data_IF_311573118752
#
_entry.id   IF_311573118752
#
_cell.length_a   1.000
_cell.length_b   1.000
_cell.length_c   1.000
_cell.angle_alpha   90.00
_cell.angle_beta   90.00
_cell.angle_gamma   90.00
#
_symmetry.space_group_name_H-M   'P 1'
#
loop_
_entity.id
_entity.type
_entity.pdbx_description
1 polymer ?
#
# COMPACT_ATOMS: atom_id res chain seq x y z
N UNK A 1 4.67 23.34 -10.36
CA UNK A 1 3.58 24.34 -10.04
C UNK A 1 3.95 25.14 -8.98
N UNK A 2 4.37 24.28 -8.00
CA UNK A 2 5.29 25.34 -6.87
C UNK A 2 6.17 24.67 -6.05
N UNK A 3 6.88 23.66 -6.39
CA UNK A 3 7.99 23.31 -6.30
C UNK A 3 9.07 24.43 -6.80
N UNK A 4 9.14 24.71 -8.06
CA UNK A 4 9.70 26.03 -8.05
C UNK A 4 10.08 27.72 -7.35
N UNK A 5 8.83 27.55 -6.79
CA UNK A 5 9.07 28.80 -5.50
C UNK A 5 10.44 28.29 -4.08
N UNK A 6 10.65 27.08 -4.27
CA UNK A 6 11.30 26.53 -2.95
C UNK A 6 12.95 26.80 -3.51
N UNK A 7 13.64 27.87 -2.86
CA UNK A 7 15.00 28.58 -2.89
C UNK A 7 15.02 29.65 -2.15
N UNK A 8 14.12 30.25 -2.45
CA UNK A 8 14.04 31.88 -1.74
C UNK A 8 13.28 32.45 -0.69
N UNK A 9 12.42 31.37 -0.68
CA UNK A 9 11.16 31.63 0.40
C UNK A 9 10.53 30.43 0.77
N UNK A 10 10.13 30.21 2.24
CA UNK A 10 9.37 29.15 2.72
C UNK A 10 8.04 29.22 2.64
N UNK A 11 7.19 27.90 1.81
CA UNK A 11 6.06 28.17 1.94
C UNK A 11 5.05 27.04 2.47
N UNK A 12 4.36 27.00 3.45
CA UNK A 12 3.72 27.02 4.42
C UNK A 12 2.14 26.45 3.91
N UNK A 13 1.65 25.31 3.13
CA UNK A 13 0.94 24.65 2.83
C UNK A 13 0.14 23.82 4.10
N UNK A 14 -1.33 24.06 4.63
CA UNK A 14 -1.64 22.92 5.59
C UNK A 14 -3.62 22.79 4.77
N UNK A 15 -3.25 21.36 4.39
CA UNK A 15 -3.94 20.47 4.12
C UNK A 15 -4.38 19.30 4.58
N UNK A 16 -5.56 18.61 4.29
CA UNK A 16 -5.86 17.47 4.99
C UNK A 16 -5.95 16.53 3.74
N UNK A 17 -5.89 17.18 2.44
CA UNK A 17 -5.99 16.38 1.07
C UNK A 17 -4.19 15.89 0.69
N UNK A 18 -4.25 14.46 1.11
CA UNK A 18 -2.81 14.04 1.17
C UNK A 18 -2.30 13.73 -0.17
N UNK A 19 -2.79 13.68 -0.93
CA UNK A 19 -2.44 13.20 -2.76
C UNK A 19 -1.69 14.10 -3.21
N UNK A 20 -2.35 15.56 -2.97
CA UNK A 20 -1.86 16.82 -3.20
C UNK A 20 -0.61 16.98 -2.10
N UNK A 21 -0.23 16.88 -1.07
CA UNK A 21 1.15 16.50 -0.03
C UNK A 21 1.92 16.11 -0.78
N UNK A 22 1.80 14.46 -1.03
CA UNK A 22 2.94 13.87 -2.16
C UNK A 22 3.52 14.67 -3.05
N UNK A 23 2.45 14.89 -3.87
CA UNK A 23 3.42 15.60 -5.59
C UNK A 23 3.58 16.84 -5.11
N UNK A 24 2.90 17.94 -4.13
CA UNK A 24 3.79 19.69 -4.07
C UNK A 24 5.03 19.49 -2.81
N UNK A 25 5.03 18.68 -2.12
CA UNK A 25 5.84 19.20 -0.61
C UNK A 25 6.71 18.70 -0.54
N UNK A 26 8.37 18.99 -0.17
CA UNK A 26 9.34 18.39 0.53
C UNK A 26 9.85 17.92 1.41
N UNK A 27 8.56 18.46 2.70
CA UNK A 27 8.50 18.08 3.93
C UNK A 27 7.13 17.84 4.35
N UNK A 28 6.48 16.83 5.33
CA UNK A 28 5.46 16.86 5.73
C UNK A 28 5.42 16.53 7.23
N UNK A 29 4.43 17.36 7.78
CA UNK A 29 4.49 17.27 9.25
C UNK A 29 2.93 17.28 9.61
N UNK A 30 3.00 15.62 10.25
CA UNK A 30 1.64 15.17 10.43
C UNK A 30 1.57 15.71 12.28
N UNK A 31 0.03 16.20 11.92
CA UNK A 31 -0.27 16.69 13.68
C UNK A 31 -1.58 16.29 14.35
N UNK A 32 -1.36 15.46 14.64
CA UNK A 32 -2.38 14.92 15.46
C UNK A 32 -2.71 15.37 17.56
N UNK A 33 -4.01 15.44 17.17
CA UNK A 33 -4.04 16.02 18.55
C UNK A 33 -3.41 17.35 19.64
N UNK A 34 -2.70 18.22 18.50
CA UNK A 34 -2.27 18.85 19.39
C UNK A 34 -0.30 18.63 19.33
N UNK A 35 0.07 17.29 19.27
CA UNK A 35 1.25 16.95 18.74
C UNK A 35 2.11 16.47 18.14
N UNK A 36 3.23 16.95 17.08
CA UNK A 36 3.43 16.70 15.69
C UNK A 36 4.11 14.71 16.32
N UNK A 37 3.29 14.14 15.32
CA UNK A 37 3.25 12.89 15.16
C UNK A 37 4.41 12.18 14.18
N UNK A 38 4.81 13.46 13.31
CA UNK A 38 5.65 13.12 12.09
C UNK A 38 6.64 13.92 11.53
N UNK A 39 7.82 14.36 11.08
CA UNK A 39 7.93 15.47 10.22
C UNK A 39 9.37 15.28 9.70
N UNK A 40 8.86 14.89 8.41
CA UNK A 40 10.03 14.14 7.25
C UNK A 40 9.76 14.54 6.20
N UNK A 41 10.53 14.18 5.08
CA UNK A 41 10.46 14.12 3.73
C UNK A 41 9.05 13.31 3.51
N UNK A 42 8.03 13.46 2.71
CA UNK A 42 7.44 12.77 2.05
C UNK A 42 7.36 11.15 1.68
N UNK A 43 9.00 10.99 0.83
CA UNK A 43 9.28 9.98 0.81
C UNK A 43 10.20 9.45 1.34
N UNK A 44 10.49 9.60 2.95
CA UNK A 44 10.57 9.02 3.98
C UNK A 44 9.79 8.59 4.76
N UNK A 45 8.52 9.25 4.69
CA UNK A 45 7.75 8.91 5.80
C UNK A 45 7.11 7.77 4.86
N UNK A 46 7.22 7.32 3.40
CA UNK A 46 6.57 6.24 2.84
C UNK A 46 7.44 4.93 3.23
N UNK A 47 9.08 5.29 3.47
CA UNK A 47 9.51 4.51 3.11
C UNK A 47 9.97 3.79 4.89
N UNK A 48 9.90 4.87 5.78
CA UNK A 48 10.16 4.47 7.18
C UNK A 48 9.08 3.99 7.96
N UNK A 49 7.51 4.20 7.69
CA UNK A 49 6.74 3.31 7.63
C UNK A 49 6.96 1.78 6.81
N UNK A 50 7.25 0.78 8.02
CA UNK A 50 7.61 -0.72 7.21
C UNK A 50 6.20 -0.81 7.29
N UNK A 51 4.90 -0.11 6.82
CA UNK A 51 4.03 -0.44 6.17
C UNK A 51 3.94 -1.79 5.39
N UNK A 52 3.05 -2.76 5.74
CA UNK A 52 2.67 -4.14 5.08
C UNK A 52 2.68 -3.35 3.77
N UNK A 53 3.02 -3.89 2.22
CA UNK A 53 2.68 -3.77 0.93
C UNK A 53 1.23 -4.66 0.56
N UNK A 54 0.49 -3.78 0.22
CA UNK A 54 -0.43 -5.16 -0.06
C UNK A 54 -0.74 -5.45 -1.77
N UNK A 55 -1.07 -6.33 -2.45
CA UNK A 55 -1.62 -6.70 -3.51
C UNK A 55 -3.10 -6.91 -3.84
N UNK A 56 -3.47 -6.68 -4.99
CA UNK A 56 -4.65 -7.24 -5.26
C UNK A 56 -4.62 -8.26 -6.76
N UNK A 57 -5.39 -9.38 -6.31
CA UNK A 57 -5.16 -10.06 -7.32
C UNK A 57 -6.45 -10.52 -7.79
N UNK A 58 -7.07 -10.56 -9.34
CA UNK A 58 -8.26 -11.10 -9.82
C UNK A 58 -8.42 -12.02 -10.37
N UNK A 59 -8.35 -13.44 -10.05
CA UNK A 59 -8.44 -14.62 -10.71
C UNK A 59 -9.70 -15.30 -10.91
N UNK A 60 -10.18 -16.17 -11.75
CA UNK A 60 -11.02 -17.50 -12.16
C UNK A 60 -9.93 -18.19 -11.47
N UNK A 61 -10.80 -18.98 -10.44
CA UNK A 61 -9.95 -19.89 -9.29
C UNK A 61 -11.17 -21.25 -9.91
N UNK A 62 -10.13 -22.32 -9.60
CA UNK A 62 -11.20 -23.71 -9.66
C UNK A 62 -11.43 -23.99 -8.49
N UNK A 63 -11.60 -25.53 -8.20
CA UNK A 63 -12.25 -25.60 -6.63
C UNK A 63 -10.93 -25.49 -5.66
N UNK A 64 -9.66 -25.04 -5.99
CA UNK A 64 -8.50 -25.16 -5.39
C UNK A 64 -8.84 -24.36 -4.03
N UNK A 65 -8.16 -24.31 -3.15
CA UNK A 65 -7.34 -23.69 -1.99
C UNK A 65 -6.85 -22.64 -2.17
N UNK A 66 -6.98 -22.16 -3.30
CA UNK A 66 -6.22 -20.85 -3.78
C UNK A 66 -5.95 -19.86 -2.48
N UNK A 67 -7.06 -19.53 -1.34
CA UNK A 67 -6.20 -18.64 -0.33
C UNK A 67 -5.20 -19.31 0.33
N UNK A 68 -4.94 -20.87 0.91
CA UNK A 68 -4.16 -21.48 1.37
C UNK A 68 -2.93 -21.48 0.58
N UNK A 69 -2.71 -21.64 -0.56
CA UNK A 69 -1.83 -21.76 -1.76
C UNK A 69 -1.26 -20.06 -1.59
N UNK A 70 -1.96 -19.08 -1.86
CA UNK A 70 -1.40 -17.48 -1.55
C UNK A 70 -0.81 -17.60 -0.27
N UNK A 71 -0.86 -18.16 0.74
CA UNK A 71 -0.62 -17.65 1.99
C UNK A 71 0.85 -18.42 2.14
N UNK A 72 0.71 -19.42 1.59
CA UNK A 72 2.74 -20.41 1.67
C UNK A 72 3.73 -19.56 1.13
N UNK A 73 3.39 -18.32 0.32
CA UNK A 73 4.20 -17.64 -0.44
C UNK A 73 5.19 -16.82 -0.21
N UNK A 74 6.23 -16.44 0.11
CA UNK A 74 6.97 -15.60 0.91
C UNK A 74 7.07 -14.27 1.42
N UNK A 75 6.46 -13.75 1.93
CA UNK A 75 6.50 -12.53 2.36
C UNK A 75 4.91 -12.04 2.03
N UNK A 76 3.64 -12.94 2.11
CA UNK A 76 2.77 -13.02 2.17
C UNK A 76 2.31 -13.15 4.04
N UNK A 77 1.45 -12.25 4.09
CA UNK A 77 1.19 -12.37 6.08
C UNK A 77 -0.53 -13.13 6.14
N UNK A 78 -1.25 -12.17 5.29
CA UNK A 78 -2.91 -12.34 4.94
C UNK A 78 -3.55 -12.43 4.07
N UNK A 79 -4.29 -13.60 3.83
CA UNK A 79 -5.08 -13.38 2.19
C UNK A 79 -6.43 -13.46 2.70
N UNK A 80 -7.33 -12.59 2.25
CA UNK A 80 -8.50 -12.24 1.89
C UNK A 80 -9.25 -12.56 0.83
N UNK A 81 -9.95 -13.37 0.35
CA UNK A 81 -10.81 -13.70 -0.78
C UNK A 81 -12.21 -13.49 -0.79
N UNK A 82 -12.29 -12.88 -1.76
CA UNK A 82 -14.03 -12.13 -1.75
C UNK A 82 -14.44 -12.83 -3.47
N UNK A 83 -15.52 -13.34 -3.31
CA UNK A 83 -16.09 -13.74 -4.84
C UNK A 83 -17.14 -12.87 -5.46
N UNK A 84 -16.67 -12.51 -6.69
CA UNK A 84 -17.23 -11.45 -7.78
C UNK A 84 -17.27 -12.77 -8.80
N UNK A 85 -18.99 -12.81 -8.95
CA UNK A 85 -19.33 -13.73 -10.07
C UNK A 85 -18.20 -15.10 -10.41
N UNK A 86 -17.49 -15.20 -11.88
CA UNK A 86 -16.68 -16.44 -12.17
C UNK A 86 -15.30 -16.20 -11.69
N UNK A 87 -14.55 -14.66 -10.80
CA UNK A 87 -13.89 -14.30 -10.29
C UNK A 87 -13.57 -14.25 -8.77
N UNK A 88 -12.45 -14.66 -8.21
CA UNK A 88 -12.27 -14.17 -7.31
C UNK A 88 -11.08 -13.50 -6.80
N UNK A 89 -11.68 -12.47 -5.91
CA UNK A 89 -11.04 -10.71 -5.77
C UNK A 89 -9.83 -11.78 -4.20
N UNK A 90 -8.45 -11.39 -4.28
CA UNK A 90 -7.73 -11.83 -3.56
C UNK A 90 -7.27 -10.55 -3.14
N UNK A 91 -7.22 -10.10 -1.61
CA UNK A 91 -6.48 -9.13 -1.42
C UNK A 91 -5.33 -9.47 -0.34
N UNK A 92 -4.42 -9.35 -0.63
CA UNK A 92 -3.15 -9.53 0.06
C UNK A 92 -2.41 -8.76 0.68
N UNK A 93 -2.51 -9.05 2.26
CA UNK A 93 -1.06 -8.64 2.77
C UNK A 93 0.38 -8.74 2.52
N UNK A 94 1.11 -8.15 2.72
CA UNK A 94 2.48 -8.60 2.63
C UNK A 94 3.56 -8.23 3.70
N UNK A 95 4.44 -9.04 3.86
CA UNK A 95 5.64 -7.84 4.64
C UNK A 95 6.26 -6.85 3.82
N UNK A 96 7.08 -6.49 4.84
CA UNK A 96 7.39 -4.91 4.54
C UNK A 96 8.79 -5.35 3.70
N UNK A 97 8.99 -4.50 2.71
CA UNK A 97 10.18 -4.92 1.21
C UNK A 97 10.10 -5.89 0.85
N UNK A 98 8.71 -6.82 1.08
CA UNK A 98 8.99 -7.80 0.30
C UNK A 98 8.10 -7.87 -1.31
N UNK A 99 8.19 -8.65 -2.43
CA UNK A 99 7.37 -8.18 -3.30
C UNK A 99 7.24 -9.84 -4.25
N UNK A 100 6.11 -10.54 -3.70
CA UNK A 100 6.13 -11.75 -4.60
C UNK A 100 5.25 -11.94 -5.70
N UNK A 101 5.04 -10.63 -6.49
CA UNK A 101 4.55 -10.64 -7.92
C UNK A 101 4.57 -12.04 -8.64
N UNK A 102 6.47 -12.09 -8.59
CA UNK A 102 6.90 -13.20 -9.71
C UNK A 102 6.21 -15.28 -9.02
N UNK A 103 6.07 -14.66 -7.68
CA UNK A 103 5.67 -16.04 -7.12
C UNK A 103 4.01 -16.35 -7.48
N UNK A 104 3.52 -15.26 -7.05
CA UNK A 104 2.20 -15.38 -7.36
C UNK A 104 1.60 -15.87 -8.73
N UNK A 105 2.53 -14.96 -10.10
CA UNK A 105 2.11 -15.35 -10.94
C UNK A 105 2.70 -17.13 -11.64
N UNK A 106 3.60 -17.14 -11.06
CA UNK A 106 4.15 -18.90 -10.82
C UNK A 106 2.99 -19.74 -10.32
N UNK A 107 2.21 -19.23 -9.20
CA UNK A 107 1.11 -20.17 -8.63
C UNK A 107 0.37 -20.17 -9.75
N UNK A 108 -0.21 -19.10 -10.38
CA UNK A 108 -1.67 -18.99 -11.09
C UNK A 108 -0.93 -19.67 -12.05
N UNK A 109 -0.08 -19.83 -12.82
CA UNK A 109 0.57 -20.49 -14.01
C UNK A 109 0.45 -22.29 -13.84
N UNK A 110 0.79 -22.62 -12.89
CA UNK A 110 1.10 -23.53 -12.12
C UNK A 110 -0.62 -24.34 -12.16
N UNK A 111 -1.05 -23.55 -11.84
CA UNK A 111 -2.47 -23.92 -10.90
C UNK A 111 -3.77 -23.60 -11.81
N UNK A 112 -3.49 -23.33 -13.30
CA UNK A 112 -3.63 -23.10 -14.55
C UNK A 112 -4.90 -21.83 -13.80
N UNK A 113 -4.98 -20.70 -12.66
CA UNK A 113 -5.44 -19.69 -13.07
C UNK A 113 -6.22 -19.03 -14.07
N UNK A 114 -7.15 -18.63 -14.14
CA UNK A 114 -7.49 -17.58 -15.25
C UNK A 114 -6.89 -16.09 -14.49
N UNK A 115 -6.20 -15.76 -14.62
CA UNK A 115 -5.14 -13.75 -13.82
C UNK A 115 -6.31 -12.95 -14.59
N UNK A 116 -6.78 -12.39 -14.34
CA UNK A 116 -7.54 -10.80 -15.11
C UNK A 116 -6.49 -9.82 -14.58
N UNK A 117 -6.31 -9.59 -13.15
CA UNK A 117 -5.51 -8.56 -12.93
C UNK A 117 -4.93 -8.46 -11.71
N UNK A 118 -3.27 -8.50 -11.57
CA UNK A 118 -2.35 -8.65 -10.35
C UNK A 118 -2.09 -7.08 -9.96
N UNK A 119 -2.29 -6.40 -9.22
CA UNK A 119 -1.70 -4.88 -9.06
C UNK A 119 -0.91 -4.97 -7.72
N UNK A 120 0.21 -4.73 -7.53
CA UNK A 120 0.82 -3.88 -5.97
C UNK A 120 0.18 -2.64 -6.00
N UNK A 121 -0.38 -2.63 -4.86
CA UNK A 121 -0.84 -1.19 -4.03
C UNK A 121 0.61 -0.63 -3.30
N UNK A 122 1.12 0.29 -3.75
CA UNK A 122 1.85 0.97 -2.66
C UNK A 122 1.10 2.04 -1.39
N UNK A 123 2.18 1.64 -0.38
CA UNK A 123 1.94 2.46 0.30
C UNK A 123 1.75 4.37 0.23
N UNK A 124 0.48 4.67 0.44
CA UNK A 124 0.35 6.24 0.39
C UNK A 124 0.15 6.94 1.74
N UNK A 125 0.62 8.55 1.87
CA UNK A 125 0.64 9.06 2.77
C UNK A 125 -0.75 9.39 3.87
N UNK A 126 -1.63 8.79 2.91
CA UNK A 126 -2.70 8.64 3.66
C UNK A 126 -2.84 6.84 4.45
N UNK A 127 -2.16 6.05 3.80
CA UNK A 127 -2.45 5.11 4.74
C UNK A 127 -1.35 5.51 6.00
N UNK A 128 0.18 5.76 5.41
CA UNK A 128 0.52 6.63 6.65
C UNK A 128 0.27 7.45 8.18
N UNK A 129 -1.02 8.86 7.54
CA UNK A 129 -1.72 8.87 8.23
C UNK A 129 -3.05 8.31 9.59
N UNK A 130 -3.09 7.50 8.54
CA UNK A 130 -4.06 6.65 9.18
C UNK A 130 -3.04 5.77 10.94
N UNK A 131 -1.99 5.27 10.45
CA UNK A 131 -1.24 4.54 10.95
C UNK A 131 -1.15 5.33 12.62
N UNK A 132 -0.21 6.33 11.73
CA UNK A 132 0.08 7.71 13.15
C UNK A 132 -0.87 7.81 14.09
N UNK A 133 -2.18 8.20 13.31
CA UNK A 133 -3.25 8.67 14.50
C UNK A 133 -4.02 7.37 14.97
N UNK A 134 -4.18 6.16 14.70
CA UNK A 134 -4.45 5.02 14.95
C UNK A 134 -3.97 4.58 15.86
N UNK A 135 -2.83 4.73 16.62
CA UNK A 135 -2.03 4.78 17.68
C UNK A 135 -1.81 5.47 19.08
N UNK A 136 -3.28 6.24 18.85
CA UNK A 136 -4.05 6.49 20.08
C UNK A 136 -5.13 5.44 20.71
N UNK A 137 -5.51 4.76 20.12
CA UNK A 137 -7.06 3.78 20.08
C UNK A 137 -7.10 3.10 21.13
#
# INVERSE_FOLDING_TARGET
MIKNLGGKRTVLISTHILPEVEIMCSRVIVIHKGKIRASDTAENLLKNQRTAGSMRIEAKVGNDNATADLLKLPGVKDVVAEKDGDYTLFQVRLEANTDPSEEVMNLAMTRHWGVRELTRRRTTLEDVFVELTHADS
#
